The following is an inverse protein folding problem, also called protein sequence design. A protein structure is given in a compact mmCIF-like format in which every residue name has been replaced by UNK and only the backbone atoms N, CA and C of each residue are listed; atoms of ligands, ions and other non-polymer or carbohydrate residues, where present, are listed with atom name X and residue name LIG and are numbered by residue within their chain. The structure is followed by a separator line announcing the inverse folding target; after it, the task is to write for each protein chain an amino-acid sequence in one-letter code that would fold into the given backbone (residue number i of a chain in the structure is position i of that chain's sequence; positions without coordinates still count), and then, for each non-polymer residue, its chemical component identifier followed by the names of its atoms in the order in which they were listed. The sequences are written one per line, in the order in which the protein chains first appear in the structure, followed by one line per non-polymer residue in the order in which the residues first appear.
data_IF_553743479456
#
_entry.id   IF_553743479456
#
_cell.length_a   1.000
_cell.length_b   1.000
_cell.length_c   1.000
_cell.angle_alpha   90.00
_cell.angle_beta   90.00
_cell.angle_gamma   90.00
#
_symmetry.space_group_name_H-M   'P 1'
#
loop_
_entity.id
_entity.type
_entity.pdbx_description
1 polymer ?
#
# COMPACT_ATOMS: atom_id res chain seq x y z
N UNK A 1 10.31 -29.05 4.77
CA UNK A 1 10.63 -30.39 3.48
C UNK A 1 10.13 -29.55 2.07
N UNK A 2 8.42 -29.07 2.42
CA UNK A 2 8.05 -28.40 1.23
C UNK A 2 8.97 -27.32 0.27
N UNK A 3 9.70 -26.57 1.43
CA UNK A 3 10.26 -25.31 0.79
C UNK A 3 11.67 -26.03 0.00
N UNK A 4 12.00 -26.98 0.09
CA UNK A 4 13.10 -27.53 -1.07
C UNK A 4 12.53 -27.89 -2.22
N UNK A 5 11.57 -28.42 -2.35
CA UNK A 5 10.16 -29.30 -3.53
C UNK A 5 10.18 -27.86 -4.60
N UNK A 6 9.81 -26.96 -3.71
CA UNK A 6 9.61 -25.57 -5.03
C UNK A 6 10.64 -25.36 -5.50
N UNK A 7 11.77 -25.39 -5.46
CA UNK A 7 13.29 -24.86 -5.39
C UNK A 7 13.97 -25.76 -6.71
N UNK A 8 13.08 -27.14 -7.00
CA UNK A 8 13.70 -27.50 -8.29
C UNK A 8 12.57 -27.04 -9.87
N UNK A 9 11.85 -26.96 -9.04
CA UNK A 9 10.63 -26.90 -10.68
C UNK A 9 10.88 -25.07 -11.43
N UNK A 10 11.77 -24.39 -10.59
CA UNK A 10 12.05 -23.01 -11.77
C UNK A 10 13.60 -22.92 -12.28
N UNK A 11 13.60 -23.82 -13.78
CA UNK A 11 14.75 -23.18 -14.25
C UNK A 11 15.42 -22.20 -14.08
N UNK A 12 16.94 -21.93 -13.96
CA UNK A 12 17.03 -20.48 -14.78
C UNK A 12 17.08 -19.49 -15.65
N UNK A 13 16.29 -20.28 -16.36
CA UNK A 13 15.66 -19.46 -17.69
C UNK A 13 14.35 -18.77 -17.24
N UNK A 14 13.95 -19.03 -16.40
CA UNK A 14 12.74 -18.12 -15.70
C UNK A 14 12.74 -16.67 -15.10
N UNK A 15 14.22 -16.78 -14.11
CA UNK A 15 14.48 -15.96 -13.49
C UNK A 15 15.15 -14.81 -14.52
N UNK A 16 15.23 -14.77 -15.82
CA UNK A 16 15.93 -14.06 -16.79
C UNK A 16 15.02 -12.84 -17.42
N UNK A 17 13.81 -13.14 -17.23
CA UNK A 17 12.56 -12.44 -17.47
C UNK A 17 12.44 -10.87 -17.00
N UNK A 18 12.50 -11.37 -15.51
CA UNK A 18 12.91 -9.91 -14.64
C UNK A 18 13.55 -8.67 -15.08
N UNK A 19 13.12 -7.32 -15.02
CA UNK A 19 13.29 -6.19 -15.42
C UNK A 19 14.66 -5.68 -14.71
N UNK A 20 15.12 -6.55 -13.36
CA UNK A 20 15.82 -6.08 -12.52
C UNK A 20 15.53 -5.16 -11.55
N UNK A 21 14.57 -4.52 -11.30
CA UNK A 21 14.62 -2.94 -10.50
C UNK A 21 14.42 -4.06 -8.69
N UNK A 22 15.35 -2.83 -8.21
CA UNK A 22 15.53 -3.28 -6.51
C UNK A 22 14.85 -2.50 -6.11
N UNK A 23 14.29 -1.39 -6.67
CA UNK A 23 13.44 -0.56 -6.14
C UNK A 23 11.88 -0.64 -6.97
N UNK A 24 11.00 -0.76 -5.93
CA UNK A 24 9.74 -0.65 -6.48
C UNK A 24 9.09 0.03 -5.61
N UNK A 25 8.49 1.45 -6.52
CA UNK A 25 7.46 2.81 -5.90
C UNK A 25 6.18 2.33 -6.33
N UNK A 26 5.08 2.12 -5.12
CA UNK A 26 3.95 2.43 -5.26
C UNK A 26 3.03 3.73 -4.66
N UNK A 27 2.57 4.50 -5.87
CA UNK A 27 2.02 5.94 -5.50
C UNK A 27 1.16 5.82 -6.23
N UNK A 28 -0.02 7.12 -5.21
CA UNK A 28 -1.43 7.56 -5.74
C UNK A 28 -1.86 8.12 -4.51
N UNK A 29 -3.53 8.64 -4.89
CA UNK A 29 -4.29 9.07 -4.44
C UNK A 29 -3.95 8.40 -2.60
N UNK A 30 -4.50 9.03 -1.40
CA UNK A 30 -4.68 8.14 -0.49
C UNK A 30 -6.41 7.42 -1.20
N UNK A 31 -6.27 6.43 -0.47
CA UNK A 31 -7.50 5.41 -0.70
C UNK A 31 -7.51 4.95 -2.31
N UNK A 32 -6.32 4.84 -2.83
CA UNK A 32 -5.99 4.20 -3.99
C UNK A 32 -5.64 2.34 -4.47
N UNK A 33 -5.56 2.27 -3.03
CA UNK A 33 -4.96 0.52 -2.89
C UNK A 33 -3.94 0.62 -2.62
N UNK A 34 -2.72 1.51 -3.01
CA UNK A 34 -1.04 1.44 -3.10
C UNK A 34 -0.84 0.72 -2.01
N UNK A 35 -0.97 0.01 -0.57
CA UNK A 35 -0.73 -0.95 0.24
C UNK A 35 -0.95 -2.00 -0.22
N UNK A 36 -2.03 -2.52 -1.03
CA UNK A 36 -2.83 -4.02 -1.49
C UNK A 36 -1.82 -4.12 -2.48
N UNK A 37 -1.66 -3.15 -3.61
CA UNK A 37 -0.59 -3.40 -4.69
C UNK A 37 0.86 -3.52 -4.12
N UNK A 38 1.33 -2.63 -3.29
CA UNK A 38 2.77 -3.30 -2.57
C UNK A 38 3.00 -4.14 -2.03
N UNK A 39 1.84 -4.57 -1.69
CA UNK A 39 1.79 -6.23 -0.96
C UNK A 39 2.16 -7.25 -1.98
N UNK A 40 1.02 -7.01 -2.77
CA UNK A 40 0.59 -8.21 -3.63
C UNK A 40 2.02 -8.41 -4.59
N UNK A 41 2.86 -6.99 -4.93
CA UNK A 41 3.93 -7.50 -6.15
C UNK A 41 5.01 -7.52 -5.26
N UNK A 42 5.43 -7.55 -3.71
CA UNK A 42 6.30 -8.10 -2.95
C UNK A 42 5.72 -9.53 -2.80
N UNK A 43 4.72 -10.47 -2.80
CA UNK A 43 4.57 -11.57 -2.68
C UNK A 43 4.79 -12.27 -3.93
N UNK A 44 4.39 -11.25 -4.90
CA UNK A 44 4.36 -11.67 -6.52
C UNK A 44 6.28 -12.42 -6.78
N UNK A 45 6.73 -11.21 -6.21
CA UNK A 45 8.55 -11.46 -6.11
C UNK A 45 8.73 -12.55 -5.66
N UNK A 46 8.44 -12.81 -4.42
CA UNK A 46 8.68 -14.04 -3.64
C UNK A 46 8.50 -15.19 -4.37
N UNK A 47 7.46 -15.52 -4.70
CA UNK A 47 6.66 -16.57 -5.29
C UNK A 47 7.54 -17.00 -6.44
N UNK A 48 8.35 -16.18 -7.20
CA UNK A 48 8.42 -15.88 -8.30
C UNK A 48 10.59 -16.62 -7.78
N UNK A 49 10.70 -16.48 -6.67
CA UNK A 49 12.01 -16.77 -6.21
C UNK A 49 13.17 -15.75 -6.18
N UNK A 50 12.30 -14.41 -6.28
CA UNK A 50 13.01 -12.91 -6.31
C UNK A 50 13.14 -12.42 -4.86
N UNK A 51 13.83 -12.46 -3.87
CA UNK A 51 14.35 -11.83 -2.64
C UNK A 51 13.34 -10.77 -2.51
N UNK A 52 12.40 -10.61 -1.96
CA UNK A 52 11.73 -8.90 -2.04
C UNK A 52 11.15 -8.98 -0.29
N UNK A 53 11.23 -7.54 0.21
CA UNK A 53 10.29 -7.51 1.23
C UNK A 53 9.44 -6.36 0.80
N UNK A 54 8.32 -5.79 1.53
CA UNK A 54 7.41 -4.53 1.54
C UNK A 54 7.55 -3.82 2.39
N UNK A 55 7.70 -2.70 2.32
CA UNK A 55 7.41 -1.27 3.42
C UNK A 55 6.34 -0.63 3.59
N UNK A 56 5.82 -0.58 4.47
CA UNK A 56 4.34 0.05 4.60
C UNK A 56 4.41 1.46 5.00
N UNK A 57 3.81 2.32 4.34
CA UNK A 57 4.03 4.14 4.97
C UNK A 57 4.42 3.79 6.55
N UNK A 58 3.01 2.67 7.32
CA UNK A 58 2.93 3.05 8.75
C UNK A 58 4.20 1.91 9.40
N UNK A 59 5.21 2.01 8.94
CA UNK A 59 6.22 1.37 9.64
C UNK A 59 7.48 2.22 10.25
N UNK A 60 7.27 1.38 11.65
CA UNK A 60 7.79 2.27 12.83
C UNK A 60 9.10 1.24 13.76
N UNK A 61 10.45 2.03 13.60
CA UNK A 61 10.42 3.10 12.93
C UNK A 61 10.54 2.91 11.43
N UNK A 62 10.27 3.96 10.07
CA UNK A 62 10.23 4.06 8.75
C UNK A 62 11.63 4.10 8.73
N UNK A 63 12.37 3.35 7.74
CA UNK A 63 13.78 3.09 6.73
C UNK A 63 13.63 4.81 6.10
N UNK A 64 13.36 5.09 5.76
CA UNK A 64 12.80 6.25 4.99
C UNK A 64 11.95 7.77 5.37
N UNK A 65 11.03 7.44 5.87
CA UNK A 65 9.82 8.63 6.48
C UNK A 65 10.62 9.24 7.50
N UNK A 66 10.15 10.09 7.77
CA UNK A 66 10.92 11.24 9.07
C UNK A 66 9.28 12.11 9.16
N UNK A 67 9.31 12.59 10.37
CA UNK A 67 8.11 13.29 10.72
C UNK A 67 8.69 14.99 10.16
N UNK A 68 7.57 15.76 9.69
CA UNK A 68 7.83 16.81 9.72
C UNK A 68 8.29 17.71 10.54
N UNK A 69 9.67 17.86 11.14
CA UNK A 69 9.58 18.41 12.58
C UNK A 69 9.90 19.82 12.41
N UNK A 70 10.49 20.85 13.04
CA UNK A 70 10.44 22.35 13.59
C UNK A 70 10.45 22.92 11.88
N UNK A 71 11.29 22.56 11.26
CA UNK A 71 11.28 23.36 10.25
C UNK A 71 11.34 22.20 8.53
N UNK A 72 11.01 23.35 7.49
CA UNK A 72 10.80 22.57 6.46
C UNK A 72 11.86 21.79 5.75
N UNK A 73 13.16 23.15 5.63
CA UNK A 73 14.68 22.86 4.98
C UNK A 73 14.96 21.88 5.70
N UNK A 74 15.30 21.95 6.98
CA UNK A 74 15.42 20.29 7.67
C UNK A 74 14.85 18.91 7.42
N UNK A 75 13.53 19.17 7.17
CA UNK A 75 12.78 18.22 6.83
C UNK A 75 13.22 17.61 5.10
N UNK A 76 13.65 18.59 4.16
CA UNK A 76 13.90 18.21 3.03
C UNK A 76 14.64 17.55 2.63
N UNK A 77 16.22 18.17 3.77
CA UNK A 77 17.36 17.93 4.14
C UNK A 77 17.85 16.23 3.85
N UNK A 78 17.32 15.96 5.21
CA UNK A 78 16.49 14.80 6.07
C UNK A 78 16.15 13.54 5.24
N UNK A 79 14.83 13.96 4.66
CA UNK A 79 14.48 12.98 4.05
C UNK A 79 15.46 12.75 2.67
N UNK A 80 15.86 13.66 2.11
CA UNK A 80 16.87 12.86 0.65
C UNK A 80 18.26 12.45 1.67
N UNK A 81 18.80 12.81 2.81
CA UNK A 81 19.81 11.83 3.37
C UNK A 81 19.37 10.07 3.80
N UNK A 82 18.46 10.09 3.73
CA UNK A 82 17.41 9.00 4.68
C UNK A 82 17.10 8.07 3.51
N UNK A 83 17.46 8.72 2.23
CA UNK A 83 17.09 7.93 1.09
C UNK A 83 18.27 7.89 -0.04
N UNK A 84 19.45 8.39 0.27
CA UNK A 84 20.56 8.56 0.17
C UNK A 84 21.09 7.29 0.74
N UNK A 85 21.07 7.32 2.03
CA UNK A 85 21.80 6.08 2.90
C UNK A 85 21.01 4.57 2.34
N UNK A 86 19.75 4.60 2.74
CA UNK A 86 18.65 3.92 2.04
C UNK A 86 19.06 2.85 0.56
N UNK A 87 19.58 3.89 -0.28
CA UNK A 87 19.96 3.36 -1.93
C UNK A 87 21.52 2.67 -1.33
N UNK A 88 22.29 3.94 -0.52
CA UNK A 88 23.67 3.04 -0.29
C UNK A 88 23.67 1.65 0.67
N UNK A 89 22.71 1.50 1.69
CA UNK A 89 22.75 0.42 2.51
C UNK A 89 21.93 -0.76 1.48
N UNK A 90 21.43 -0.54 0.39
CA UNK A 90 20.56 -1.31 -0.50
C UNK A 90 21.14 -2.57 -0.95
N UNK A 91 20.95 -3.42 -0.64
CA UNK A 91 21.50 -4.93 -0.86
C UNK A 91 20.53 -5.61 -1.98
N UNK A 92 20.53 -7.07 -2.52
CA UNK A 92 20.24 -7.34 -3.84
C UNK A 92 18.97 -8.34 -3.40
N UNK A 93 17.87 -7.28 -2.45
CA UNK A 93 16.66 -7.88 -2.97
C UNK A 93 16.13 -6.66 -2.82
N UNK A 94 14.92 -6.98 -3.89
CA UNK A 94 13.78 -5.87 -4.20
C UNK A 94 13.22 -5.38 -2.93
N UNK A 95 13.26 -3.83 -2.73
CA UNK A 95 12.28 -3.60 -2.04
C UNK A 95 11.15 -2.82 -2.75
N UNK A 96 9.75 -3.42 -1.74
CA UNK A 96 8.33 -2.79 -2.70
C UNK A 96 8.16 -1.26 -1.62
N UNK A 97 8.03 -0.25 -1.80
CA UNK A 97 8.04 0.69 -0.86
C UNK A 97 6.72 1.38 -1.20
N UNK A 98 5.95 1.56 -0.53
CA UNK A 98 4.69 2.77 -1.05
C UNK A 98 4.61 3.84 -0.17
N UNK A 99 4.03 5.09 -1.03
CA UNK A 99 3.87 6.31 -0.49
C UNK A 99 4.60 6.73 0.06
N UNK A 100 5.82 6.63 -0.25
CA UNK A 100 7.33 7.50 -0.07
C UNK A 100 8.24 8.98 -0.72
N UNK A 101 7.65 8.13 -2.13
CA UNK A 101 7.73 9.47 -2.93
C UNK A 101 7.12 10.68 -3.54
N UNK A 102 5.89 10.31 -3.56
CA UNK A 102 4.84 11.31 -4.11
C UNK A 102 3.76 11.50 -2.27
N UNK A 103 3.16 10.73 -1.97
CA UNK A 103 2.37 10.69 -0.44
C UNK A 103 3.58 10.62 0.31
N UNK A 104 3.35 11.77 1.72
CA UNK A 104 4.12 11.87 2.80
C UNK A 104 5.49 12.70 2.42
N UNK A 105 5.74 12.81 1.10
CA UNK A 105 6.93 13.67 0.83
C UNK A 105 6.28 14.93 0.16
N UNK A 106 5.80 14.51 -1.24
CA UNK A 106 4.96 15.54 -2.10
C UNK A 106 3.89 16.35 -1.72
N UNK A 107 3.11 15.79 -1.12
CA UNK A 107 1.80 16.12 0.04
C UNK A 107 2.18 16.97 0.92
N UNK A 108 3.44 16.96 1.95
CA UNK A 108 4.11 17.49 3.00
C UNK A 108 4.92 19.03 2.54
N UNK A 109 5.30 19.21 1.01
CA UNK A 109 5.64 20.02 0.42
C UNK A 109 5.21 21.20 -0.65
N UNK A 110 4.26 20.54 -0.63
CA UNK A 110 2.64 21.47 -1.02
C UNK A 110 2.24 21.93 0.06
N UNK A 111 1.40 20.74 1.26
CA UNK A 111 1.13 21.67 2.70
C UNK A 111 1.79 22.69 2.99
N UNK A 112 3.16 23.03 3.31
CA UNK A 112 3.49 23.86 3.70
C UNK A 112 4.04 25.31 2.60
N UNK A 113 3.22 25.02 1.34
CA UNK A 113 3.08 25.89 0.21
C UNK A 113 4.69 26.09 -0.14
N UNK A 114 5.66 25.06 -0.46
CA UNK A 114 6.51 25.19 -1.16
C UNK A 114 6.10 25.84 -2.44
N UNK A 115 6.95 26.60 -3.30
CA UNK A 115 6.86 26.93 -4.61
C UNK A 115 6.61 25.68 -5.78
N UNK A 116 6.00 25.19 -6.59
CA UNK A 116 5.59 24.39 -7.66
C UNK A 116 7.29 23.74 -8.24
N UNK A 117 7.64 25.14 -8.78
CA UNK A 117 8.97 24.72 -9.26
C UNK A 117 9.76 24.13 -8.72
N UNK A 118 10.02 24.37 -6.94
CA UNK A 118 10.77 23.72 -6.11
C UNK A 118 10.66 22.32 -5.97
N UNK A 119 9.38 22.10 -5.89
CA UNK A 119 8.76 20.92 -5.55
C UNK A 119 9.54 19.98 -6.53
N UNK A 120 8.74 20.03 -7.81
CA UNK A 120 9.35 19.66 -9.14
C UNK A 120 10.60 19.22 -9.36
N UNK A 121 11.44 20.42 -9.06
CA UNK A 121 12.93 20.28 -8.59
C UNK A 121 13.41 19.37 -7.61
N UNK A 122 13.14 19.11 -6.47
CA UNK A 122 13.29 18.45 -5.32
C UNK A 122 12.81 16.76 -5.87
N UNK A 123 11.62 16.73 -6.82
CA UNK A 123 11.17 15.15 -6.91
C UNK A 123 12.33 14.76 -8.41
N UNK A 124 12.74 15.76 -9.22
CA UNK A 124 13.77 15.35 -10.23
C UNK A 124 14.91 15.08 -9.35
N UNK A 125 15.50 15.89 -8.14
CA UNK A 125 16.28 15.14 -7.66
C UNK A 125 16.17 14.10 -6.62
N UNK A 126 15.41 13.48 -6.59
CA UNK A 126 14.92 12.09 -5.53
C UNK A 126 14.86 11.14 -6.81
N UNK A 127 14.69 11.79 -8.03
CA UNK A 127 14.87 10.08 -9.34
C UNK A 127 16.06 10.03 -9.44
N UNK A 128 16.77 11.33 -9.43
CA UNK A 128 18.44 11.26 -9.75
C UNK A 128 19.30 10.26 -8.40
N UNK A 129 18.42 10.62 -6.92
CA UNK A 129 19.57 9.51 -6.03
C UNK A 129 19.27 8.18 -6.25
N UNK A 130 18.20 8.06 -6.44
CA UNK A 130 17.47 6.72 -6.32
C UNK A 130 17.59 5.75 -7.53
N UNK A 131 18.29 6.40 -8.98
CA UNK A 131 18.52 5.67 -10.38
C UNK A 131 19.36 4.50 -10.04
N UNK A 132 20.66 4.37 -9.02
CA UNK A 132 21.52 3.40 -9.32
C UNK A 132 20.81 1.93 -8.48
N UNK A 133 19.05 2.03 -8.17
CA UNK A 133 18.45 0.80 -7.90
C UNK A 133 17.65 0.51 -8.76
N UNK A 134 17.73 1.05 -10.44
CA UNK A 134 17.24 0.55 -11.56
C UNK A 134 15.36 0.79 -10.90
N UNK A 135 14.90 1.93 -10.60
CA UNK A 135 13.45 1.72 -10.23
C UNK A 135 12.57 1.52 -11.05
N UNK A 136 11.08 1.00 -10.47
CA UNK A 136 10.30 0.87 -11.41
C UNK A 136 9.38 1.73 -10.73
N UNK A 137 8.46 2.79 -10.97
CA UNK A 137 7.26 3.79 -10.73
C UNK A 137 5.98 2.88 -10.80
N UNK A 138 5.12 2.66 -9.89
CA UNK A 138 3.87 2.20 -10.33
C UNK A 138 2.87 3.07 -9.60
N UNK A 139 1.89 3.97 -10.99
CA UNK A 139 1.40 5.14 -10.37
C UNK A 139 -0.06 4.87 -10.47
N UNK A 140 -1.33 4.86 -9.39
CA UNK A 140 -2.04 4.50 -8.98
C UNK A 140 -3.28 5.84 -8.86
N UNK A 141 -4.02 6.14 -9.95
CA UNK A 141 -4.78 6.95 -10.49
C UNK A 141 -6.10 6.59 -10.36
N UNK A 142 -6.80 7.77 -10.16
CA UNK A 142 -8.15 8.05 -9.83
C UNK A 142 -8.52 9.10 -10.96
N UNK A 143 -9.34 9.16 -12.17
CA UNK A 143 -9.83 10.40 -12.79
C UNK A 143 -10.18 11.20 -12.10
N UNK A 144 -11.58 10.81 -11.04
CA UNK A 144 -12.35 11.56 -10.38
C UNK A 144 -11.68 11.69 -8.96
N UNK A 145 -11.09 12.71 -8.83
CA UNK A 145 -10.50 12.55 -6.97
C UNK A 145 -11.61 13.00 -6.16
N UNK A 146 -12.95 14.11 -6.96
CA UNK A 146 -13.75 13.87 -5.61
C UNK A 146 -14.44 12.29 -5.34
N UNK A 147 -15.32 11.52 -6.22
CA UNK A 147 -15.66 10.52 -6.00
C UNK A 147 -14.75 9.19 -5.46
N UNK A 148 -13.27 9.52 -5.44
CA UNK A 148 -12.17 8.78 -5.07
C UNK A 148 -12.31 9.07 -3.74
N UNK A 149 -12.54 10.22 -3.23
CA UNK A 149 -12.34 10.43 -2.03
C UNK A 149 -13.66 10.46 -0.97
N UNK A 150 -14.94 10.56 -2.15
CA UNK A 150 -15.56 9.82 -1.25
C UNK A 150 -16.09 8.45 -1.01
N UNK A 151 -15.76 7.80 -2.16
CA UNK A 151 -15.57 6.56 -1.63
C UNK A 151 -14.42 5.96 -0.68
N UNK A 152 -14.02 6.34 -0.16
CA UNK A 152 -12.61 6.27 0.81
C UNK A 152 -13.48 6.60 2.23
N UNK A 153 -13.69 7.54 2.34
CA UNK A 153 -14.41 8.19 3.86
C UNK A 153 -16.09 7.72 3.91
N UNK A 154 -16.67 6.75 2.39
CA UNK A 154 -17.86 5.63 2.79
C UNK A 154 -17.02 4.50 3.70
N UNK A 155 -16.06 3.68 3.15
CA UNK A 155 -15.29 2.75 3.53
C UNK A 155 -14.79 3.12 4.92
N UNK A 156 -13.90 4.14 5.55
CA UNK A 156 -13.19 4.83 6.54
C UNK A 156 -13.85 4.98 7.62
N UNK A 157 -15.37 5.84 7.21
CA UNK A 157 -16.15 6.03 8.02
C UNK A 157 -15.55 7.85 8.52
N UNK A 158 -16.38 8.23 9.36
CA UNK A 158 -16.49 9.82 9.82
C UNK A 158 -15.36 10.13 10.22
N UNK A 159 -14.55 9.77 10.84
CA UNK A 159 -13.43 10.08 11.86
C UNK A 159 -11.96 10.26 10.74
N UNK A 160 -12.27 9.39 10.17
CA UNK A 160 -11.21 9.41 8.83
C UNK A 160 -11.37 10.79 7.99
N UNK A 161 -12.84 10.83 7.42
CA UNK A 161 -13.11 11.77 6.74
C UNK A 161 -12.60 13.49 7.21
N UNK A 162 -13.16 13.38 8.67
CA UNK A 162 -12.94 14.91 9.59
C UNK A 162 -11.35 15.05 9.85
N UNK A 163 -10.73 13.99 9.59
CA UNK A 163 -9.12 14.06 9.45
C UNK A 163 -8.44 14.42 8.40
N UNK A 164 -8.76 13.81 7.25
CA UNK A 164 -8.60 14.22 5.95
C UNK A 164 -8.82 15.62 5.86
N UNK A 165 -10.19 16.17 5.31
CA UNK A 165 -10.49 17.69 5.88
C UNK A 165 -9.53 18.52 6.30
N UNK A 166 -9.35 18.27 8.06
CA UNK A 166 -8.44 19.09 8.78
C UNK A 166 -7.35 19.23 8.26
N UNK A 167 -6.17 17.70 8.08
CA UNK A 167 -4.89 17.79 7.11
C UNK A 167 -5.18 18.84 6.03
N UNK A 168 -5.93 19.01 5.24
CA UNK A 168 -5.74 19.52 4.08
C UNK A 168 -6.07 21.13 4.28
N UNK A 169 -6.96 21.42 5.13
CA UNK A 169 -7.03 22.31 5.00
C UNK A 169 -6.49 23.50 6.22
N UNK A 170 -6.08 23.03 7.06
CA UNK A 170 -4.89 23.26 7.95
C UNK A 170 -3.71 24.20 7.83
N UNK A 171 -3.49 23.70 6.32
CA UNK A 171 -2.31 23.85 6.16
C UNK A 171 -1.75 25.56 5.53
N UNK A 172 -0.36 25.46 5.57
CA UNK A 172 -0.33 27.06 4.82
C UNK A 172 -0.66 27.35 3.42
N UNK A 173 -0.60 26.50 2.45
CA UNK A 173 -1.27 26.49 1.58
C UNK A 173 -2.72 26.65 1.13
N UNK A 174 -3.30 25.94 2.13
CA UNK A 174 -4.71 26.09 2.00
C UNK A 174 -5.14 27.68 2.75
N UNK A 175 -4.71 28.09 3.84
CA UNK A 175 -4.84 29.47 4.11
C UNK A 175 -4.32 30.54 3.48
N UNK A 176 -3.33 30.18 1.89
CA UNK A 176 -3.02 31.41 1.37
C UNK A 176 -4.14 31.49 0.16
N UNK A 177 -4.91 30.18 -0.38
CA UNK A 177 -5.68 29.88 -1.05
C UNK A 177 -7.11 29.90 -1.18
N UNK A 178 -7.48 30.36 0.26
CA UNK A 178 -8.88 30.48 1.16
C UNK A 178 -9.44 29.04 1.27
N UNK A 179 -8.62 27.77 1.16
CA UNK A 179 -9.16 26.79 0.90
C UNK A 179 -10.48 25.92 2.09
N UNK A 180 -11.46 25.53 2.28
CA UNK A 180 -12.15 25.52 3.42
C UNK A 180 -12.67 24.29 3.56
N UNK A 181 -12.64 23.55 4.62
CA UNK A 181 -13.95 22.46 4.58
C UNK A 181 -13.71 21.34 3.88
N UNK A 182 -14.56 20.84 3.31
CA UNK A 182 -14.73 19.52 2.41
C UNK A 182 -13.84 20.15 0.43
N UNK A 183 -14.51 21.25 0.17
CA UNK A 183 -14.25 22.08 -0.80
C UNK A 183 -12.77 22.32 -1.13
N UNK A 184 -12.09 22.69 -0.23
CA UNK A 184 -10.59 22.58 0.28
C UNK A 184 -9.75 21.79 0.05
N UNK A 185 -10.22 20.53 0.72
CA UNK A 185 -9.84 19.61 0.48
C UNK A 185 -9.72 18.55 -0.69
N UNK A 186 -11.13 18.52 -1.60
CA UNK A 186 -11.15 18.40 -2.70
C UNK A 186 -9.79 19.06 -3.38
N UNK A 187 -10.28 20.44 -3.34
CA UNK A 187 -8.64 21.54 -3.92
C UNK A 187 -6.91 20.93 -3.44
N UNK A 188 -7.00 21.13 -2.92
CA UNK A 188 -5.56 20.31 -1.94
C UNK A 188 -5.54 19.22 -3.20
N UNK A 189 -6.58 18.34 -2.85
CA UNK A 189 -5.60 16.64 -3.43
C UNK A 189 -5.79 16.73 -4.86
N UNK A 190 -6.61 17.74 -5.78
CA UNK A 190 -6.23 18.07 -7.07
C UNK A 190 -5.15 18.67 -7.66
N UNK A 191 -4.82 19.55 -6.61
CA UNK A 191 -3.22 20.64 -6.38
C UNK A 191 -2.44 19.00 -6.29
N UNK A 192 -2.25 18.29 -5.34
CA UNK A 192 -1.57 16.99 -5.52
C UNK A 192 -1.48 16.23 -6.68
N UNK A 193 -2.39 15.81 -7.15
CA UNK A 193 -2.49 14.76 -8.27
C UNK A 193 -1.91 15.71 -9.21
N UNK A 194 -2.51 17.20 -9.75
CA UNK A 194 -1.88 17.93 -10.85
C UNK A 194 -0.13 17.74 -10.75
N UNK A 195 0.71 18.08 -9.63
CA UNK A 195 1.99 17.79 -9.64
C UNK A 195 2.61 16.46 -9.21
N UNK A 196 1.78 16.13 -8.91
CA UNK A 196 1.99 14.33 -9.16
C UNK A 196 2.42 13.49 -10.63
N UNK A 197 0.88 14.05 -11.46
CA UNK A 197 0.90 13.96 -12.60
C UNK A 197 2.10 14.28 -13.49
N UNK A 198 2.31 15.66 -13.34
CA UNK A 198 3.79 16.44 -13.77
C UNK A 198 5.18 15.40 -13.45
N UNK A 199 5.08 14.98 -12.32
CA UNK A 199 6.56 14.68 -11.87
C UNK A 199 6.77 13.15 -12.79
N UNK A 200 5.71 12.40 -13.16
CA UNK A 200 5.23 11.07 -13.07
C UNK A 200 5.84 11.41 -15.12
N UNK A 201 5.14 12.37 -15.42
CA UNK A 201 5.66 12.35 -16.98
C UNK A 201 6.98 13.15 -17.18
N UNK A 202 7.41 13.55 -16.05
CA UNK A 202 9.09 14.40 -16.02
C UNK A 202 10.61 13.22 -15.84
N UNK A 203 9.62 12.20 -15.12
CA UNK A 203 10.53 10.80 -14.77
C UNK A 203 10.99 10.31 -15.78
N UNK A 204 12.41 9.60 -15.91
CA UNK A 204 12.47 8.83 -16.65
C UNK A 204 13.47 7.24 -16.68
N UNK A 205 12.65 6.94 -15.58
CA UNK A 205 12.52 5.82 -15.05
C UNK A 205 11.46 4.74 -15.65
N UNK A 206 11.79 2.74 -15.02
CA UNK A 206 10.85 2.93 -15.66
C UNK A 206 9.08 2.82 -14.72
N UNK A 207 8.25 2.72 -14.99
CA UNK A 207 6.83 3.57 -14.83
C UNK A 207 5.78 3.30 -15.68
N UNK A 208 4.63 2.67 -14.84
CA UNK A 208 3.56 2.34 -15.40
C UNK A 208 2.58 3.35 -14.36
N UNK A 209 1.07 3.96 -15.17
CA UNK A 209 -0.12 4.61 -14.90
C UNK A 209 -1.26 3.77 -15.25
N UNK A 210 -1.74 3.32 -13.76
CA UNK A 210 -3.00 2.70 -13.62
C UNK A 210 -3.96 3.78 -13.43
N UNK A 211 -5.21 3.66 -14.06
CA UNK A 211 -6.44 4.25 -13.55
C UNK A 211 -7.09 3.06 -12.66
N UNK A 212 -7.47 3.22 -11.51
CA UNK A 212 -8.09 1.85 -10.52
C UNK A 212 -9.24 2.75 -10.88
N UNK A 213 -10.07 3.45 -10.84
CA UNK A 213 -11.66 3.92 -10.41
C UNK A 213 -12.57 2.71 -10.96
N UNK A 214 -12.12 1.40 -11.94
CA UNK A 214 -13.38 0.92 -12.11
C UNK A 214 -13.09 -0.43 -11.25
N UNK A 215 -12.10 -0.66 -10.35
CA UNK A 215 -11.74 -1.80 -9.44
C UNK A 215 -11.31 -3.05 -10.02
N UNK A 216 -11.43 -3.09 -11.62
CA UNK A 216 -11.08 -4.19 -12.16
C UNK A 216 -9.18 -4.80 -11.85
N UNK A 217 -9.41 -5.29 -10.28
CA UNK A 217 -7.94 -5.76 -9.61
C UNK A 217 -6.82 -6.42 -10.31
N UNK A 218 -7.75 -8.01 -10.63
CA UNK A 218 -7.21 -8.93 -11.17
C UNK A 218 -6.24 -8.17 -12.93
N UNK A 219 -7.19 -6.74 -13.74
CA UNK A 219 -6.07 -6.38 -14.96
C UNK A 219 -5.09 -5.42 -14.11
N UNK A 220 -5.21 -4.99 -13.15
CA UNK A 220 -4.25 -4.14 -12.99
C UNK A 220 -2.79 -4.78 -11.93
N UNK A 221 -3.54 -5.76 -11.36
CA UNK A 221 -1.95 -7.26 -11.12
C UNK A 221 -2.06 -7.73 -12.65
N UNK A 222 -2.06 -7.63 -13.23
CA UNK A 222 -1.56 -8.22 -14.62
C UNK A 222 -0.40 -7.27 -15.13
N UNK A 223 -0.96 -5.75 -15.74
CA UNK A 223 -0.47 -4.93 -16.20
C UNK A 223 0.99 -4.71 -15.09
N UNK A 224 1.07 -4.65 -13.87
CA UNK A 224 1.60 -4.63 -13.02
C UNK A 224 2.95 -5.41 -13.32
N UNK A 225 2.17 -6.73 -13.47
CA UNK A 225 3.40 -8.01 -13.32
C UNK A 225 3.84 -8.24 -14.93
N UNK A 226 3.08 -7.73 -16.04
CA UNK A 226 3.88 -7.67 -17.42
C UNK A 226 4.50 -6.39 -17.40
N UNK A 227 4.45 -4.83 -16.41
CA UNK A 227 5.64 -4.53 -16.72
C UNK A 227 6.87 -4.76 -15.75
N UNK A 228 6.82 -5.38 -14.97
CA UNK A 228 7.71 -6.59 -14.32
C UNK A 228 8.35 -7.34 -15.04
N UNK A 229 7.45 -7.93 -15.70
CA UNK A 229 8.00 -9.51 -16.70
C UNK A 229 7.76 -10.74 -15.50
N UNK A 230 7.13 -10.48 -14.79
CA UNK A 230 7.09 -11.37 -13.68
C UNK A 230 5.86 -12.55 -14.54
N UNK A 231 5.43 -13.42 -14.30
CA UNK A 231 4.65 -14.60 -14.63
C UNK A 231 3.40 -14.39 -12.90
N UNK A 232 2.42 -14.15 -13.21
CA UNK A 232 1.54 -14.35 -11.76
C UNK A 232 1.42 -16.06 -11.88
N UNK A 233 2.14 -16.22 -10.06
CA UNK A 233 1.79 -17.44 -9.27
C UNK A 233 0.48 -17.35 -8.76
N UNK A 234 -0.71 -18.10 -9.04
CA UNK A 234 -1.77 -18.18 -8.27
C UNK A 234 -2.12 -18.24 -7.11
N UNK A 235 -2.48 -17.40 -6.55
CA UNK A 235 -2.72 -18.02 -4.12
C UNK A 235 -3.96 -18.84 -4.83
N UNK A 236 -3.91 -20.45 -3.90
CA UNK A 236 -4.90 -20.57 -4.14
C UNK A 236 -5.32 -21.48 -2.65
N UNK A 237 -6.32 -20.89 -2.02
CA UNK A 237 -6.79 -21.87 -1.02
C UNK A 237 -7.57 -22.77 -1.43
N UNK A 238 -7.45 -24.10 -1.37
CA UNK A 238 -8.49 -24.85 -1.68
C UNK A 238 -9.39 -24.51 -1.04
N UNK A 239 -11.10 -25.03 -2.22
CA UNK A 239 -12.56 -24.55 -1.45
C UNK A 239 -12.73 -25.41 -0.18
N UNK A 240 -12.21 -26.33 0.19
CA UNK A 240 -12.81 -27.49 1.15
C UNK A 240 -12.05 -26.96 2.55
N UNK A 241 -10.76 -26.33 2.55
CA UNK A 241 -9.91 -25.69 3.53
C UNK A 241 -10.70 -24.09 3.85
N UNK A 242 -11.18 -23.54 2.78
CA UNK A 242 -12.10 -22.07 2.84
C UNK A 242 -12.96 -22.47 3.45
N UNK A 243 -13.96 -22.86 3.25
CA UNK A 243 -15.04 -23.64 3.40
C UNK A 243 -15.74 -23.80 5.26
N UNK A 244 -14.43 -24.32 5.80
CA UNK A 244 -14.03 -24.45 7.04
C UNK A 244 -13.78 -23.05 8.09
N UNK A 245 -13.26 -22.14 7.37
CA UNK A 245 -13.24 -20.81 7.89
C UNK A 245 -14.05 -19.78 7.50
N UNK A 246 -14.99 -20.43 6.51
CA UNK A 246 -16.15 -19.34 6.41
C UNK A 246 -16.95 -19.25 7.31
N UNK A 247 -18.07 -17.84 7.79
CA UNK A 247 -18.48 -17.33 8.90
C UNK A 247 -18.16 -16.53 9.20
N UNK A 248 -19.40 -15.72 10.30
CA UNK A 248 -19.03 -14.74 11.00
C UNK A 248 -18.62 -15.00 12.60
N UNK A 249 -17.32 -14.04 12.79
CA UNK A 249 -16.64 -14.09 13.68
C UNK A 249 -16.91 -13.05 14.65
N UNK A 250 -17.45 -12.86 16.15
CA UNK A 250 -17.48 -12.03 17.37
C UNK A 250 -16.76 -11.91 17.90
N UNK A 251 -16.11 -11.14 18.29
CA UNK A 251 -15.34 -10.00 19.19
C UNK A 251 -15.50 -10.71 20.67
N UNK A 252 -14.99 -11.02 21.44
CA UNK A 252 -15.38 -11.18 23.07
C UNK A 252 -15.40 -10.09 23.69
N UNK A 253 -14.41 -8.98 23.23
CA UNK A 253 -14.13 -7.92 24.26
C UNK A 253 -15.64 -6.96 23.47
N UNK A 254 -15.81 -6.38 22.62
CA UNK A 254 -16.56 -5.67 22.15
C UNK A 254 -17.55 -5.70 21.48
N UNK A 255 -18.10 -7.30 20.85
CA UNK A 255 -19.04 -7.70 20.13
C UNK A 255 -18.89 -7.34 18.89
N UNK A 256 -17.74 -6.93 18.02
CA UNK A 256 -17.66 -6.34 16.91
C UNK A 256 -18.10 -7.51 15.54
N UNK A 257 -18.21 -7.46 14.63
CA UNK A 257 -18.72 -8.72 13.51
C UNK A 257 -17.60 -8.66 13.04
N UNK A 258 -16.89 -9.83 12.44
CA UNK A 258 -16.00 -10.11 11.05
C UNK A 258 -16.60 -10.50 10.33
N UNK A 259 -16.52 -10.66 9.21
CA UNK A 259 -17.11 -11.87 8.23
C UNK A 259 -16.05 -12.14 7.16
N UNK A 260 -15.89 -13.70 7.22
CA UNK A 260 -15.11 -14.34 6.68
C UNK A 260 -15.65 -14.76 5.59
N UNK A 261 -15.36 -15.09 4.05
CA UNK A 261 -16.12 -14.82 2.83
C UNK A 261 -14.97 -16.06 2.04
N UNK A 262 -15.71 -16.85 1.12
CA UNK A 262 -14.64 -17.86 0.17
C UNK A 262 -15.75 -17.00 -1.11
N UNK A 263 -14.89 -16.25 -1.87
CA UNK A 263 -15.35 -16.11 -3.14
C UNK A 263 -14.57 -15.77 -4.20
N UNK A 264 -14.66 -16.17 -5.65
CA UNK A 264 -13.89 -16.26 -6.72
C UNK A 264 -12.97 -16.70 -6.87
N UNK A 265 -12.16 -17.95 -5.53
CA UNK A 265 -11.42 -18.75 -5.11
C UNK A 265 -10.55 -18.21 -4.24
N UNK A 266 -11.20 -16.71 -3.49
CA UNK A 266 -10.20 -16.48 -2.78
C UNK A 266 -11.04 -15.91 -1.41
N UNK A 267 -10.06 -16.16 0.14
CA UNK A 267 -10.63 -16.18 1.19
C UNK A 267 -10.49 -14.56 1.27
N UNK A 268 -11.62 -13.45 2.19
CA UNK A 268 -11.79 -12.21 2.49
C UNK A 268 -12.32 -11.80 3.47
N UNK A 269 -11.55 -11.15 4.23
CA UNK A 269 -12.88 -10.37 5.75
C UNK A 269 -12.83 -8.89 5.87
N UNK A 270 -13.74 -8.78 6.36
CA UNK A 270 -14.33 -7.07 6.41
C UNK A 270 -13.29 -6.35 7.63
N UNK A 271 -12.59 -5.85 7.44
CA UNK A 271 -11.84 -5.39 8.54
C UNK A 271 -12.49 -3.88 8.66
N UNK A 272 -12.51 -3.21 7.76
CA UNK A 272 -13.38 -2.08 7.55
C UNK A 272 -15.08 -2.37 6.96
N UNK A 273 -15.63 -1.34 7.15
CA UNK A 273 -17.02 -1.54 6.63
C UNK A 273 -17.76 -1.91 5.84
N UNK A 274 -17.09 -1.45 4.37
CA UNK A 274 -17.83 -2.13 3.23
C UNK A 274 -16.24 -2.84 2.21
N UNK A 275 -15.05 -2.37 3.03
CA UNK A 275 -14.05 -3.36 2.43
C UNK A 275 -13.63 -4.41 1.94
N UNK A 276 -13.31 -5.85 1.40
CA UNK A 276 -13.55 -7.08 1.25
C UNK A 276 -11.73 -7.24 1.46
N UNK A 277 -11.40 -7.41 2.43
CA UNK A 277 -9.56 -7.62 2.47
C UNK A 277 -9.11 -9.12 2.60
N UNK A 278 -8.92 -8.97 0.82
CA UNK A 278 -8.18 -10.54 0.78
C UNK A 278 -7.12 -11.35 1.74
N UNK A 279 -7.34 -12.40 2.28
CA UNK A 279 -6.60 -13.33 3.27
C UNK A 279 -5.48 -13.69 2.39
N UNK A 280 -4.39 -13.49 2.71
CA UNK A 280 -3.27 -14.56 1.97
C UNK A 280 -2.43 -15.33 2.90
N UNK A 281 -2.39 -16.87 2.23
CA UNK A 281 -1.47 -17.88 3.55
C UNK A 281 -0.34 -17.75 3.50
N UNK A 282 -0.50 -17.89 5.22
CA UNK A 282 0.90 -17.98 5.60
C UNK A 282 1.54 -19.39 6.06
N UNK A 283 0.82 -20.00 6.35
CA UNK A 283 0.69 -21.44 7.16
C UNK A 283 -0.59 -22.18 7.15
N UNK A 284 -0.92 -23.19 7.51
CA UNK A 284 -2.11 -23.81 7.91
C UNK A 284 -2.82 -23.42 8.27
N UNK A 285 -4.24 -22.85 8.40
CA UNK A 285 -4.97 -22.05 9.20
C UNK A 285 -4.64 -20.23 9.88
N UNK A 286 -3.36 -20.47 8.80
CA UNK A 286 -2.82 -18.74 9.46
C UNK A 286 -2.31 -18.15 8.06
N UNK A 287 -3.25 -16.46 8.16
CA UNK A 287 -3.12 -15.71 6.83
C UNK A 287 -3.06 -14.31 7.21
N UNK A 288 -2.39 -13.74 6.18
CA UNK A 288 -1.85 -12.10 6.13
C UNK A 288 -2.97 -11.53 5.37
N UNK A 289 -3.40 -10.41 6.10
CA UNK A 289 -4.57 -9.56 5.23
C UNK A 289 -3.65 -8.64 4.35
N UNK A 290 -4.13 -8.60 3.13
CA UNK A 290 -3.28 -7.94 2.08
C UNK A 290 -3.41 -6.43 2.34
N UNK A 291 -2.07 -6.11 1.99
CA UNK A 291 -2.06 -4.62 2.31
C UNK A 291 -2.22 -3.84 3.60
N UNK A 292 -2.19 -4.83 4.76
CA UNK A 292 -1.84 -4.68 6.15
C UNK A 292 -1.28 -5.66 6.68
N UNK A 293 -0.57 -4.92 8.30
CA UNK A 293 0.47 -6.05 9.10
C UNK A 293 -0.74 -7.05 9.73
N UNK A 294 -1.89 -7.47 9.89
CA UNK A 294 -2.18 -8.07 10.49
C UNK A 294 -2.43 -10.04 10.05
N UNK A 295 -2.14 -10.54 11.21
CA UNK A 295 -2.08 -11.63 11.03
C UNK A 295 -3.15 -12.50 11.95
N UNK A 296 -4.00 -13.54 10.68
CA UNK A 296 -5.27 -13.74 11.34
C UNK A 296 -4.54 -15.42 11.50
N UNK A 297 -5.71 -16.15 12.62
CA UNK A 297 -4.82 -17.76 12.88
C UNK A 297 -7.07 -18.24 13.37
N UNK A 298 -6.73 -19.76 13.28
CA UNK A 298 -8.51 -20.27 13.03
C UNK A 298 -8.07 -21.49 14.01
N UNK A 299 -8.65 -21.54 14.91
CA UNK A 299 -8.54 -22.42 15.97
C UNK A 299 -9.33 -23.60 15.59
N UNK A 300 -9.06 -24.84 15.47
CA UNK A 300 -10.26 -26.01 15.18
C UNK A 300 -11.53 -25.88 16.31
N UNK A 301 -11.86 -25.15 16.78
CA UNK A 301 -12.82 -24.78 18.02
C UNK A 301 -13.98 -23.64 17.31
N UNK A 302 -13.62 -22.61 16.37
CA UNK A 302 -14.27 -21.93 15.76
C UNK A 302 -13.80 -20.90 16.18
N UNK A 303 -12.53 -20.60 16.89
CA UNK A 303 -11.85 -18.96 17.51
C UNK A 303 -10.69 -18.56 16.08
N UNK A 304 -11.08 -17.29 16.14
CA UNK A 304 -10.03 -16.34 15.10
C UNK A 304 -9.69 -15.49 15.80
N UNK A 305 -8.15 -15.48 15.95
CA UNK A 305 -7.49 -14.96 16.36
C UNK A 305 -6.64 -13.49 15.53
N UNK A 306 -6.62 -12.06 16.01
CA UNK A 306 -6.15 -11.11 14.91
C UNK A 306 -4.82 -10.80 15.77
N UNK A 307 -3.53 -11.03 15.21
CA UNK A 307 -2.14 -11.01 15.95
C UNK A 307 -1.52 -10.10 14.78
N UNK A 308 -0.20 -9.60 14.66
CA UNK A 308 0.74 -8.97 13.71
C UNK A 308 1.18 -7.82 14.04
N UNK A 309 1.06 -6.62 13.58
CA UNK A 309 1.27 -5.37 14.04
C UNK A 309 -0.37 -4.85 13.67
N UNK A 310 -0.39 -3.69 15.07
CA UNK A 310 -1.45 -2.42 14.23
C UNK A 310 -1.00 -1.57 13.66
N UNK A 311 -1.75 -1.43 12.99
CA UNK A 311 -1.54 -0.13 11.69
C UNK A 311 -2.48 1.05 12.18
N UNK A 312 -2.13 2.04 12.82
CA UNK A 312 -2.81 3.24 12.43
C UNK A 312 -4.66 2.87 14.04
N UNK A 313 -5.47 3.59 13.57
CA UNK A 313 -7.04 3.58 14.34
C UNK A 313 -7.37 2.31 14.24
N UNK A 314 -7.15 1.22 13.70
CA UNK A 314 -8.38 0.29 13.75
C UNK A 314 -7.96 -0.65 15.15
N UNK A 315 -6.90 -0.53 15.87
CA UNK A 315 -6.40 -1.67 17.36
C UNK A 315 -7.10 -2.99 17.25
N UNK A 316 -6.70 -3.39 16.02
CA UNK A 316 -7.24 -4.84 15.69
C UNK A 316 -6.26 -5.95 16.23
N UNK A 317 -4.89 -6.15 16.91
CA UNK A 317 -4.02 -6.66 17.40
C UNK A 317 -4.18 -7.33 18.92
N UNK A 318 -4.45 -8.40 19.23
CA UNK A 318 -5.12 -9.18 20.38
C UNK A 318 -6.75 -9.39 20.43
N UNK A 319 -7.44 -8.82 19.19
CA UNK A 319 -8.88 -9.69 19.14
C UNK A 319 -8.93 -10.73 19.41
N UNK A 320 -9.79 -11.59 19.91
CA UNK A 320 -9.77 -12.86 19.77
C UNK A 320 -11.69 -12.88 19.48
N UNK A 321 -12.18 -13.58 18.21
CA UNK A 321 -13.44 -13.48 18.45
C UNK A 321 -13.90 -15.08 18.01
N UNK A 322 -14.78 -15.25 18.43
CA UNK A 322 -15.79 -16.86 18.44
C UNK A 322 -16.50 -17.13 16.78
N UNK A 323 -16.63 -17.89 16.27
CA UNK A 323 -17.14 -18.22 15.30
C UNK A 323 -18.76 -18.53 15.29
N UNK A 324 -19.69 -17.61 15.27
CA UNK A 324 -21.24 -17.44 15.34
C UNK A 324 -22.11 -18.41 14.70
N UNK A 325 -22.28 -19.16 15.16
CA UNK A 325 -23.27 -20.31 14.71
C UNK A 325 -24.47 -20.01 14.00
N UNK A 326 -24.58 -20.35 12.96
CA UNK A 326 -25.79 -19.62 11.93
C UNK A 326 -27.14 -20.27 12.43
#
# INVERSE_FOLDING_TARGET
MLIREIRGLFSREKMSAYVGSRLILVEGLTGSGKSIMAHFIARQLQYNGIPASWVHEGEEPHPILVDVGSSLPDYMDEMRERWAAYVEQAGDQVIVVEACLFNNLIDSLLAHDVDRAKVLQYGDALQALIEPLNPTLVYLVQEDVDSALERNFKDRGKGFRDYVIQYATETPLARRRGWEGYAGMVMFWREFVAVTDELFQRYRIRKLKIDNSAGHWDDYNRQVLECLSLPLIPEQVSQSEALGLVGVYRDRKNGREFTVRYEEGKLTINLFLSVRTPLVRRAEKAFLTEGWHFELSFETDGVMRIGGRDVDYLQLVGTVADKVCA
#
